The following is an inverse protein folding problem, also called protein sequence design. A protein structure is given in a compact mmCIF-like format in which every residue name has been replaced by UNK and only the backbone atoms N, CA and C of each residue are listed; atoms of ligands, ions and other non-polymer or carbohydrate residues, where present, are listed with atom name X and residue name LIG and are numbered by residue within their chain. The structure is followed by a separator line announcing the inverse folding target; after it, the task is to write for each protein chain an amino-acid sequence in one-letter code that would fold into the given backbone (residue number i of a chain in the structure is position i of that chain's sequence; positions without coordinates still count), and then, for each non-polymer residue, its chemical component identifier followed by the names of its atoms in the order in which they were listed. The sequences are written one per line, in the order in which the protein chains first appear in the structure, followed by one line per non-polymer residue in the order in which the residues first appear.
data_IF_944451272285
#
_entry.id   IF_944451272285
#
_cell.length_a   1.000
_cell.length_b   1.000
_cell.length_c   1.000
_cell.angle_alpha   90.00
_cell.angle_beta   90.00
_cell.angle_gamma   90.00
#
_symmetry.space_group_name_H-M   'P 1'
#
loop_
_entity.id
_entity.type
_entity.pdbx_description
1 polymer ?
#
# COMPACT_ATOMS: atom_id res chain seq x y z
N UNK A 1 -7.81 -13.18 -17.18
CA UNK A 1 -8.00 -13.97 -16.29
C UNK A 1 -6.12 -14.47 -15.53
N UNK A 2 -6.56 -14.02 -14.77
CA UNK A 2 -5.20 -14.13 -13.59
C UNK A 2 -5.34 -13.35 -11.93
N UNK A 3 -6.49 -12.87 -11.12
CA UNK A 3 -6.66 -12.79 -10.25
C UNK A 3 -6.32 -13.98 -9.30
N UNK A 4 -4.83 -13.76 -8.85
CA UNK A 4 -4.02 -14.75 -8.06
C UNK A 4 -3.40 -13.70 -7.01
N UNK A 5 -3.93 -14.11 -5.63
CA UNK A 5 -3.24 -13.25 -4.39
C UNK A 5 -1.83 -13.97 -4.43
N UNK A 6 -0.88 -12.58 -4.84
CA UNK A 6 0.67 -13.08 -4.41
C UNK A 6 0.86 -13.83 -2.90
N UNK A 7 0.89 -14.95 -2.77
CA UNK A 7 1.42 -15.50 -2.19
C UNK A 7 2.87 -15.69 -1.71
N UNK A 8 3.41 -15.46 -0.88
CA UNK A 8 4.50 -15.42 0.05
C UNK A 8 4.41 -16.91 0.42
N UNK A 9 5.27 -17.76 0.37
CA UNK A 9 5.48 -18.92 1.42
C UNK A 9 5.90 -18.38 2.39
N UNK A 10 5.73 -19.44 3.59
CA UNK A 10 6.42 -18.81 4.62
C UNK A 10 7.70 -19.03 4.99
N UNK A 11 8.37 -19.77 4.47
CA UNK A 11 9.90 -19.86 3.99
C UNK A 11 10.59 -19.13 3.48
N UNK A 12 10.37 -18.41 2.73
CA UNK A 12 10.20 -17.35 1.85
C UNK A 12 11.55 -16.19 2.06
N UNK A 13 12.88 -16.54 2.84
CA UNK A 13 13.87 -15.68 3.01
C UNK A 13 14.71 -15.10 2.12
N UNK A 14 15.04 -14.15 1.11
CA UNK A 14 16.40 -13.76 1.04
C UNK A 14 17.48 -13.41 1.38
N UNK A 15 18.41 -13.94 1.52
CA UNK A 15 19.88 -12.90 2.16
C UNK A 15 20.27 -11.80 1.91
N UNK A 16 20.10 -11.14 3.02
CA UNK A 16 20.33 -9.89 3.63
C UNK A 16 21.97 -9.49 2.68
N UNK A 17 23.06 -10.27 2.71
CA UNK A 17 24.16 -9.74 1.62
C UNK A 17 23.88 -9.68 0.10
N UNK A 18 22.60 -9.92 -0.61
CA UNK A 18 22.43 -10.01 -1.81
C UNK A 18 21.80 -8.32 -2.40
N UNK A 19 21.52 -7.67 -1.01
CA UNK A 19 20.69 -6.43 -1.03
C UNK A 19 22.01 -5.26 -0.76
N UNK A 20 22.15 -4.36 -1.24
CA UNK A 20 22.79 -2.96 -1.11
C UNK A 20 21.98 -2.50 0.02
N UNK A 21 22.19 -2.68 1.70
CA UNK A 21 21.53 -2.05 3.12
C UNK A 21 21.74 -1.21 3.44
N UNK A 22 21.29 0.06 3.95
CA UNK A 22 22.28 0.79 4.89
C UNK A 22 22.79 0.49 6.18
N UNK A 23 24.64 0.52 6.22
CA UNK A 23 25.08 0.54 7.41
C UNK A 23 24.83 0.52 8.58
N UNK A 24 23.71 0.91 8.93
CA UNK A 24 23.00 1.64 10.26
C UNK A 24 21.82 0.74 10.61
N UNK A 25 21.97 -0.52 9.79
CA UNK A 25 20.48 -1.89 10.04
C UNK A 25 21.98 -3.08 10.13
N UNK A 26 22.82 -3.02 9.57
CA UNK A 26 23.88 -3.98 9.85
C UNK A 26 23.54 -4.39 11.17
N UNK A 27 23.45 -6.24 10.91
CA UNK A 27 23.16 -6.99 12.49
C UNK A 27 21.86 -6.92 12.59
N UNK A 28 20.93 -6.06 12.08
CA UNK A 28 19.66 -6.15 12.82
C UNK A 28 18.27 -6.90 11.83
N UNK A 29 19.07 -6.96 10.99
CA UNK A 29 18.23 -7.77 9.48
C UNK A 29 18.61 -9.38 9.36
N UNK A 30 17.60 -10.30 9.84
CA UNK A 30 17.71 -11.64 9.46
C UNK A 30 17.82 -12.14 7.55
N UNK A 31 16.41 -11.26 7.60
CA UNK A 31 15.94 -11.99 5.97
C UNK A 31 15.24 -10.79 5.17
N UNK A 32 15.38 -10.62 4.01
CA UNK A 32 14.71 -9.93 3.19
C UNK A 32 13.48 -10.55 2.42
N UNK A 33 12.69 -10.27 3.15
CA UNK A 33 10.92 -10.95 2.34
C UNK A 33 10.59 -10.54 0.99
N UNK A 34 10.31 -8.95 0.86
CA UNK A 34 9.66 -8.33 -0.23
C UNK A 34 10.73 -7.12 -1.12
N UNK A 35 11.06 -7.14 -1.67
CA UNK A 35 12.01 -6.50 -2.96
C UNK A 35 10.94 -5.42 -3.22
N UNK A 36 11.88 -4.26 -3.57
CA UNK A 36 11.47 -3.27 -4.55
C UNK A 36 10.71 -3.92 -5.67
N UNK A 37 11.54 -4.96 -6.23
CA UNK A 37 11.16 -5.35 -7.80
C UNK A 37 9.46 -6.30 -7.85
N UNK A 38 9.76 -6.93 -6.86
CA UNK A 38 8.48 -7.43 -6.80
C UNK A 38 6.91 -6.33 -6.14
N UNK A 39 7.65 -5.32 -5.45
CA UNK A 39 6.62 -4.20 -5.43
C UNK A 39 6.37 -3.79 -6.42
N UNK A 40 7.46 -3.22 -7.51
CA UNK A 40 6.61 -2.35 -8.45
C UNK A 40 6.31 -3.50 -9.65
N UNK A 41 6.39 -4.25 -9.53
CA UNK A 41 5.74 -5.81 -11.08
C UNK A 41 4.49 -5.69 -10.48
N UNK A 42 4.22 -6.19 -9.22
CA UNK A 42 2.41 -6.39 -8.44
C UNK A 42 1.76 -4.58 -8.90
N UNK A 43 2.59 -3.91 -8.74
CA UNK A 43 2.04 -2.45 -8.87
C UNK A 43 1.48 -2.18 -10.60
N UNK A 44 2.54 -2.60 -11.37
CA UNK A 44 1.84 -3.07 -12.94
C UNK A 44 1.07 -3.88 -12.58
N UNK A 45 0.75 -4.79 -12.00
CA UNK A 45 -0.56 -6.27 -12.54
C UNK A 45 -1.72 -5.30 -12.16
N UNK A 46 -1.62 -4.38 -11.34
CA UNK A 46 -3.08 -3.61 -10.10
C UNK A 46 -2.94 -2.56 -11.49
N UNK A 47 -2.20 -2.01 -12.38
CA UNK A 47 -2.64 -1.16 -13.17
C UNK A 47 -3.07 -1.60 -14.08
N UNK A 48 -2.97 -2.64 -14.93
CA UNK A 48 -3.43 -3.60 -15.95
C UNK A 48 -5.00 -4.10 -15.13
N UNK A 49 -5.11 -4.59 -14.14
CA UNK A 49 -6.27 -4.73 -13.39
C UNK A 49 -7.50 -3.57 -13.66
N UNK A 50 -7.04 -2.37 -13.37
CA UNK A 50 -7.77 -0.81 -13.35
C UNK A 50 -8.32 -0.25 -14.27
N UNK A 51 -7.44 -0.93 -15.80
CA UNK A 51 -7.96 -0.02 -16.54
C UNK A 51 -7.26 1.54 -16.75
N UNK A 52 -8.01 2.02 -17.50
CA UNK A 52 -7.92 3.45 -17.65
C UNK A 52 -8.98 4.51 -16.75
N UNK A 53 -9.64 3.59 -15.93
CA UNK A 53 -10.34 5.01 -15.06
C UNK A 53 -10.15 5.91 -14.39
N UNK A 54 -11.10 6.64 -13.89
CA UNK A 54 -10.21 7.35 -12.78
C UNK A 54 -10.17 6.85 -11.54
N UNK A 55 -9.18 7.42 -10.88
CA UNK A 55 -8.50 6.15 -9.59
C UNK A 55 -8.01 6.94 -8.58
N UNK A 56 -8.24 6.95 -7.76
CA UNK A 56 -8.37 7.82 -5.95
C UNK A 56 -7.34 6.38 -5.17
N UNK A 57 -6.15 7.27 -5.02
CA UNK A 57 -5.25 6.56 -4.33
C UNK A 57 -5.07 7.01 -2.73
N UNK A 58 -5.33 6.40 -1.99
CA UNK A 58 -5.72 6.48 -0.49
C UNK A 58 -4.78 6.36 0.59
N UNK A 59 -3.73 6.96 1.33
CA UNK A 59 -2.57 6.30 1.67
C UNK A 59 -2.78 6.28 3.29
N UNK A 60 -2.48 5.65 4.15
CA UNK A 60 -2.49 5.33 5.62
C UNK A 60 -1.58 5.60 5.96
N UNK A 61 -1.21 6.92 7.02
CA UNK A 61 -0.31 7.29 7.30
C UNK A 61 0.08 7.01 8.55
N UNK A 62 1.26 6.37 9.49
CA UNK A 62 2.38 6.99 8.92
C UNK A 62 3.54 5.86 8.39
N UNK A 63 2.70 4.38 8.19
CA UNK A 63 3.84 3.56 7.62
C UNK A 63 4.13 2.80 6.72
N UNK A 64 2.67 3.20 5.90
CA UNK A 64 2.68 2.85 4.67
C UNK A 64 3.52 4.13 2.65
N UNK A 65 4.13 5.50 3.97
CA UNK A 65 4.15 6.26 3.27
C UNK A 65 5.16 6.03 1.62
N UNK A 66 6.09 5.18 2.49
CA UNK A 66 7.18 4.77 1.61
C UNK A 66 7.31 4.03 0.37
N UNK A 67 5.80 3.22 0.53
CA UNK A 67 5.35 1.87 -0.28
C UNK A 67 4.16 2.81 -1.52
N UNK A 68 3.92 4.11 -0.82
CA UNK A 68 2.84 4.45 -1.23
C UNK A 68 3.65 5.42 -2.41
N UNK A 69 4.70 6.02 -2.14
CA UNK A 69 5.18 6.85 -2.93
C UNK A 69 5.83 6.02 -4.24
N UNK A 70 6.72 4.89 -3.90
CA UNK A 70 6.99 3.86 -5.17
C UNK A 70 5.49 3.51 -5.62
N UNK A 71 4.67 3.31 -5.70
CA UNK A 71 3.07 3.19 -5.91
C UNK A 71 3.00 3.95 -6.93
N UNK A 72 2.83 5.10 -6.31
CA UNK A 72 2.70 6.42 -6.84
C UNK A 72 3.59 6.99 -8.09
N UNK A 73 4.75 6.69 -8.03
CA UNK A 73 5.40 6.90 -9.20
C UNK A 73 5.33 5.87 -10.17
N UNK A 74 5.34 4.90 -10.14
CA UNK A 74 5.02 3.18 -10.96
C UNK A 74 3.57 3.47 -11.80
N UNK A 75 2.52 4.00 -10.89
CA UNK A 75 1.24 4.15 -11.58
C UNK A 75 1.22 5.50 -12.20
N UNK A 76 1.92 6.20 -11.98
CA UNK A 76 2.28 7.69 -13.02
C UNK A 76 2.68 7.68 -14.20
N UNK A 77 3.84 6.97 -14.05
CA UNK A 77 4.43 6.21 -15.42
C UNK A 77 3.60 5.40 -16.02
N UNK A 78 3.24 4.53 -15.49
CA UNK A 78 2.13 3.61 -15.97
C UNK A 78 0.74 3.54 -16.83
N UNK A 79 0.84 5.18 -16.27
CA UNK A 79 -0.98 5.85 -16.73
C UNK A 79 -0.56 6.82 -17.35
N UNK A 80 0.99 7.20 -18.14
CA UNK A 80 1.10 8.47 -18.80
C UNK A 80 0.65 8.74 -20.04
N UNK A 81 -0.16 7.55 -20.35
CA UNK A 81 -1.20 7.89 -21.80
C UNK A 81 -2.92 8.06 -21.58
N UNK A 82 -2.98 7.78 -19.95
CA UNK A 82 -4.50 7.36 -19.89
C UNK A 82 -4.90 8.99 -19.62
N UNK A 83 -5.94 9.05 -20.31
CA UNK A 83 -6.68 10.38 -19.89
C UNK A 83 -7.49 11.06 -18.73
N UNK A 84 -7.66 9.81 -17.82
CA UNK A 84 -8.26 10.04 -16.56
C UNK A 84 -7.37 10.26 -15.72
N UNK A 85 -7.75 11.51 -14.78
CA UNK A 85 -7.12 11.69 -13.83
C UNK A 85 -6.48 11.04 -12.28
N UNK A 86 -5.32 10.95 -11.72
CA UNK A 86 -5.37 9.64 -10.53
C UNK A 86 -5.46 11.51 -9.48
N UNK A 87 -6.23 10.95 -8.73
CA UNK A 87 -6.19 11.65 -6.99
C UNK A 87 -5.63 11.01 -6.15
N UNK A 88 -4.90 12.00 -5.16
CA UNK A 88 -4.00 11.18 -4.09
C UNK A 88 -4.82 11.66 -2.57
N UNK A 89 -4.76 10.80 -1.42
CA UNK A 89 -5.84 11.25 -0.66
C UNK A 89 -4.79 10.38 0.70
N UNK A 90 -4.49 11.15 1.71
CA UNK A 90 -3.88 10.67 2.75
C UNK A 90 -5.06 11.09 4.20
N UNK A 91 -4.62 9.42 4.65
CA UNK A 91 -5.42 9.38 6.02
C UNK A 91 -4.69 8.54 7.24
N UNK A 92 -5.13 8.87 8.43
CA UNK A 92 -4.93 8.82 9.54
C UNK A 92 -5.35 7.95 10.33
N UNK A 93 -5.50 6.76 10.18
CA UNK A 93 -6.31 5.81 11.11
C UNK A 93 -5.44 5.78 12.60
N UNK A 94 -6.20 6.07 13.67
CA UNK A 94 -6.42 5.47 15.38
C UNK A 94 -7.13 4.42 15.27
N UNK A 95 -7.13 3.62 15.79
CA UNK A 95 -7.39 1.95 16.42
C UNK A 95 -7.22 2.14 17.89
N UNK A 96 -7.07 2.80 18.75
CA UNK A 96 -6.59 3.06 19.58
C UNK A 96 -6.89 4.00 20.36
N UNK A 97 -7.93 4.01 21.86
CA UNK A 97 -7.64 5.46 22.74
C UNK A 97 -7.22 4.34 24.08
N UNK A 98 -5.80 4.87 24.26
CA UNK A 98 -5.63 3.90 25.49
C UNK A 98 -5.50 2.39 25.50
N UNK A 99 -4.93 1.53 26.48
CA UNK A 99 -4.76 0.01 26.50
C UNK A 99 -6.03 -0.69 25.81
N UNK A 100 -6.91 0.28 25.63
CA UNK A 100 -8.33 -0.37 25.19
C UNK A 100 -8.60 -0.62 23.80
N UNK A 101 -8.54 -1.18 22.97
CA UNK A 101 -9.12 -1.26 21.82
C UNK A 101 -10.94 -0.54 21.54
N UNK A 102 -11.12 0.18 21.45
CA UNK A 102 -12.26 0.82 21.27
C UNK A 102 -13.16 0.27 19.82
N UNK A 103 -12.54 -0.79 19.50
CA UNK A 103 -13.29 -1.65 18.30
C UNK A 103 -13.92 -0.93 17.16
N UNK A 104 -13.19 0.57 16.96
CA UNK A 104 -13.75 1.47 16.09
C UNK A 104 -12.91 2.43 15.85
N UNK A 105 -12.55 2.25 14.28
CA UNK A 105 -11.37 3.02 13.70
C UNK A 105 -11.25 4.20 13.22
N UNK A 106 -11.35 5.72 14.10
CA UNK A 106 -11.15 6.63 13.68
C UNK A 106 -10.36 7.19 12.63
N UNK A 107 -11.38 7.43 11.54
CA UNK A 107 -10.12 7.95 10.38
C UNK A 107 -10.29 9.37 10.28
N UNK A 108 -8.99 9.93 10.17
CA UNK A 108 -8.88 11.59 10.34
C UNK A 108 -7.84 12.02 9.44
N UNK A 109 -8.13 12.79 8.46
CA UNK A 109 -8.11 13.55 7.42
C UNK A 109 -8.67 13.95 6.50
N UNK A 110 -9.86 13.04 6.04
CA UNK A 110 -10.73 13.23 4.73
C UNK A 110 -11.92 13.88 5.65
N UNK A 111 -12.01 15.06 4.56
CA UNK A 111 -13.15 15.76 4.90
C UNK A 111 -14.29 15.55 4.90
N UNK A 112 -14.47 14.65 3.84
CA UNK A 112 -15.81 13.83 3.43
C UNK A 112 -15.48 12.42 2.86
N UNK A 113 -15.99 11.81 2.72
CA UNK A 113 -16.09 10.70 2.81
C UNK A 113 -16.74 9.64 1.15
N UNK A 114 -17.94 10.71 1.43
CA UNK A 114 -18.56 10.84 -0.41
C UNK A 114 -17.70 11.68 -1.59
N UNK A 115 -16.38 11.71 -1.04
CA UNK A 115 -15.31 12.71 -2.35
C UNK A 115 -14.95 10.95 -2.55
N UNK A 116 -14.90 10.19 -2.22
CA UNK A 116 -14.21 8.55 -2.81
C UNK A 116 -15.79 7.78 -3.50
N UNK A 117 -17.09 8.30 -3.44
CA UNK A 117 -18.17 7.72 -4.07
C UNK A 117 -18.13 7.70 -5.62
N UNK A 118 -18.27 6.76 -6.08
CA UNK A 118 -18.20 6.25 -7.73
C UNK A 118 -16.77 6.32 -7.67
N UNK A 119 -15.55 6.03 -7.17
CA UNK A 119 -14.52 6.21 -7.93
C UNK A 119 -14.22 5.12 -7.64
N UNK A 120 -12.54 4.84 -8.27
CA UNK A 120 -12.07 3.34 -7.71
C UNK A 120 -11.17 3.87 -6.77
N UNK A 121 -11.02 2.95 -5.47
CA UNK A 121 -10.44 3.53 -4.52
C UNK A 121 -9.46 2.68 -4.34
N UNK A 122 -8.17 3.17 -4.30
CA UNK A 122 -7.16 2.24 -3.46
C UNK A 122 -6.72 2.40 -2.29
N UNK A 123 -6.48 1.50 -1.35
CA UNK A 123 -6.10 1.65 0.03
C UNK A 123 -5.00 0.83 0.04
N UNK A 124 -4.04 2.08 0.29
CA UNK A 124 -2.44 1.43 1.18
C UNK A 124 -2.37 1.37 2.61
N UNK A 125 -2.01 0.19 2.86
CA UNK A 125 -2.06 -0.51 4.86
C UNK A 125 -0.20 -0.53 4.45
N UNK A 126 0.58 -0.23 5.31
CA UNK A 126 1.71 -0.85 5.72
C UNK A 126 1.43 -2.32 6.23
N UNK A 127 0.83 -2.99 7.25
CA UNK A 127 0.18 -3.84 7.52
C UNK A 127 -1.36 -4.57 7.43
N UNK A 128 -1.75 -5.74 7.19
CA UNK A 128 -3.32 -6.16 7.03
C UNK A 128 -2.77 -6.87 8.03
N UNK A 129 -3.40 -6.44 9.20
CA UNK A 129 -3.49 -8.13 10.52
C UNK A 129 -4.97 -8.19 10.61
N UNK A 130 -5.45 -9.20 10.03
CA UNK A 130 -7.00 -9.79 10.41
C UNK A 130 -7.18 -9.81 11.45
N UNK A 131 -8.08 -8.74 11.54
CA UNK A 131 -8.67 -8.71 13.21
C UNK A 131 -9.05 -7.40 13.42
N UNK A 132 -8.87 -6.08 12.42
CA UNK A 132 -9.39 -4.80 12.22
C UNK A 132 -10.63 -4.80 11.39
N UNK A 133 -11.81 -4.36 11.49
CA UNK A 133 -13.17 -4.54 10.99
C UNK A 133 -12.83 -2.91 10.19
N UNK A 134 -13.04 -3.55 8.92
CA UNK A 134 -12.97 -2.07 7.90
C UNK A 134 -14.33 -2.52 7.41
N UNK A 135 -15.34 -2.38 7.64
CA UNK A 135 -16.72 -2.25 6.91
C UNK A 135 -16.94 -0.78 6.78
#
# INVERSE_FOLDING_TARGET
MAQGNACIPDDFELPVSAFDIPRCYDGDLSAVVITEGLIRDRVRHIHEAIGGNQLSLLCVLKGSYKFFNALVDELSNARWSCSEPMTVDFIRCKSYEDDSSSGRVQIIGLSNLEELRGKNVLVSLSNFVKGLPLN
#
